data_IF_208851869385
#
_entry.id   IF_208851869385
#
_cell.length_a   1.000
_cell.length_b   1.000
_cell.length_c   1.000
_cell.angle_alpha   90.00
_cell.angle_beta   90.00
_cell.angle_gamma   90.00
#
_symmetry.space_group_name_H-M   'P 1'
#
loop_
_entity.id
_entity.type
_entity.pdbx_description
1 polymer ?
#
# COMPACT_ATOMS: atom_id res chain seq x y z
N UNK A 1 -5.91 -29.27 -1.14
CA UNK A 1 -6.59 -28.06 -1.60
C UNK A 1 -5.05 -27.06 -0.61
N UNK A 2 -4.47 -26.27 -1.70
CA UNK A 2 -3.63 -25.81 -1.07
C UNK A 2 -3.90 -24.38 -0.36
N UNK A 3 -3.19 -23.53 0.67
CA UNK A 3 -3.82 -22.48 1.10
C UNK A 3 -3.90 -21.32 0.22
N UNK A 4 -3.21 -21.09 -1.15
CA UNK A 4 -3.73 -20.04 -2.13
C UNK A 4 -5.13 -20.01 -2.38
N UNK A 5 -5.11 -21.59 -2.88
CA UNK A 5 -6.32 -21.94 -3.50
C UNK A 5 -7.53 -21.58 -2.59
N UNK A 6 -7.86 -21.72 -1.25
CA UNK A 6 -8.62 -21.79 -0.11
C UNK A 6 -8.72 -20.28 -0.26
N UNK A 7 -7.73 -19.37 0.58
CA UNK A 7 -7.58 -17.84 0.14
C UNK A 7 -8.58 -17.59 -0.86
N UNK A 8 -8.07 -17.59 -2.47
CA UNK A 8 -8.41 -17.24 -3.62
C UNK A 8 -10.37 -17.40 -3.27
N UNK A 9 -10.90 -18.58 -2.72
CA UNK A 9 -12.07 -19.33 -2.81
C UNK A 9 -12.74 -18.15 -1.79
N UNK A 10 -11.68 -17.68 -0.99
CA UNK A 10 -13.31 -16.95 0.50
C UNK A 10 -12.62 -15.67 0.46
N UNK A 11 -11.57 -15.09 -0.31
CA UNK A 11 -11.23 -13.68 -0.59
C UNK A 11 -11.50 -13.29 -1.88
N UNK A 12 -11.54 -14.05 -2.71
CA UNK A 12 -11.53 -13.62 -4.00
C UNK A 12 -10.28 -12.60 -5.15
N UNK A 13 -9.45 -12.92 -4.12
CA UNK A 13 -8.33 -12.59 -4.46
C UNK A 13 -6.80 -13.11 -3.92
N UNK A 14 -5.61 -13.33 -4.95
CA UNK A 14 -4.46 -13.81 -4.37
C UNK A 14 -4.11 -13.40 -3.46
N UNK A 15 -3.49 -13.91 -2.63
CA UNK A 15 -3.03 -13.92 -1.04
C UNK A 15 -1.86 -12.49 -1.01
N UNK A 16 -1.20 -12.29 -2.42
CA UNK A 16 -0.10 -11.31 -2.40
C UNK A 16 -1.17 -9.86 -2.92
N UNK A 17 -2.38 -9.81 -3.63
CA UNK A 17 -3.32 -8.90 -3.93
C UNK A 17 -3.46 -8.32 -2.19
N UNK A 18 -4.17 -9.24 -1.39
CA UNK A 18 -4.88 -8.89 -0.47
C UNK A 18 -3.83 -7.88 0.61
N UNK A 19 -2.47 -8.38 0.61
CA UNK A 19 -1.51 -8.08 1.03
C UNK A 19 -0.85 -7.06 0.43
N UNK A 20 -0.95 -6.86 -0.36
CA UNK A 20 -0.51 -5.75 -1.14
C UNK A 20 -2.06 -4.15 -0.94
N UNK A 21 -3.41 -4.55 -1.10
CA UNK A 21 -3.74 -3.90 -0.69
C UNK A 21 -3.93 -3.76 1.26
N UNK A 22 -3.61 -4.04 1.39
CA UNK A 22 -3.56 -3.83 3.47
C UNK A 22 -2.40 -3.38 3.96
N UNK A 23 -1.12 -3.41 2.81
CA UNK A 23 0.05 -2.10 2.76
C UNK A 23 0.23 -0.81 2.12
N UNK A 24 -0.81 -0.50 1.24
CA UNK A 24 -0.95 0.63 0.96
C UNK A 24 -1.95 1.24 1.73
N UNK A 25 -3.36 0.62 2.41
CA UNK A 25 -4.30 1.41 2.60
C UNK A 25 -3.76 1.66 4.36
N UNK A 26 -2.82 1.28 4.69
CA UNK A 26 -1.84 1.67 5.82
C UNK A 26 -0.87 2.89 5.53
N UNK A 27 -0.07 2.59 4.32
CA UNK A 27 0.53 3.58 3.87
C UNK A 27 -0.32 5.16 3.56
N UNK A 28 -1.77 5.03 3.33
CA UNK A 28 -2.58 6.23 2.87
C UNK A 28 -2.89 6.64 4.40
N UNK A 29 -3.41 5.84 5.28
CA UNK A 29 -3.45 6.97 6.73
C UNK A 29 -2.26 7.26 7.10
N UNK A 30 -0.89 6.84 6.91
CA UNK A 30 0.00 7.13 7.50
C UNK A 30 0.56 8.75 6.62
N UNK A 31 0.48 8.64 5.43
CA UNK A 31 0.67 10.04 4.50
C UNK A 31 -0.70 11.04 4.63
N UNK A 32 -1.78 10.92 5.38
CA UNK A 32 -2.67 11.94 5.59
C UNK A 32 -2.36 12.83 6.63
N UNK A 33 -1.34 12.19 7.59
CA UNK A 33 -1.08 12.76 8.60
C UNK A 33 0.04 14.36 8.54
N UNK A 34 -0.55 15.12 9.18
CA UNK A 34 -0.04 16.62 9.05
C UNK A 34 1.90 16.39 9.36
N UNK A 35 2.16 15.50 10.28
CA UNK A 35 3.49 15.08 10.92
C UNK A 35 4.05 13.72 10.16
N UNK A 36 3.59 13.70 8.94
CA UNK A 36 3.92 12.12 8.34
C UNK A 36 5.42 12.03 7.77
N UNK A 37 5.76 10.93 7.69
CA UNK A 37 7.18 10.77 7.82
C UNK A 37 7.38 11.62 6.24
N UNK A 38 8.58 11.25 6.01
CA UNK A 38 9.03 11.08 4.10
C UNK A 38 8.33 10.42 3.50
N UNK A 39 7.68 9.83 2.14
CA UNK A 39 7.14 9.07 1.41
C UNK A 39 8.00 7.54 1.42
N UNK A 40 9.53 7.89 1.56
CA UNK A 40 10.45 6.33 1.45
C UNK A 40 9.79 5.92 2.75
N UNK A 41 10.46 6.52 3.77
CA UNK A 41 10.28 6.07 5.19
C UNK A 41 8.84 5.21 5.41
N UNK A 42 8.05 6.04 5.08
CA UNK A 42 6.52 5.14 4.97
C UNK A 42 6.39 3.89 3.79
N UNK A 43 7.09 3.76 2.74
CA UNK A 43 7.48 2.71 1.92
C UNK A 43 8.19 1.85 2.62
N UNK A 44 9.06 2.29 3.34
CA UNK A 44 9.74 1.10 3.96
C UNK A 44 9.07 0.51 5.29
N UNK A 45 8.33 1.30 5.81
CA UNK A 45 7.21 0.82 7.26
C UNK A 45 6.07 0.63 6.83
N UNK A 46 5.41 -0.01 5.95
CA UNK A 46 4.44 -0.70 5.30
C UNK A 46 5.67 -2.09 4.50
N UNK A 47 7.02 -1.90 4.49
CA UNK A 47 7.54 -3.27 4.41
C UNK A 47 8.12 -3.34 2.24
N UNK A 48 8.18 -2.36 2.07
CA UNK A 48 8.68 -1.90 0.86
C UNK A 48 10.12 -2.24 0.44
N UNK A 49 10.66 -2.61 0.14
CA UNK A 49 12.11 -2.33 -0.11
C UNK A 49 12.70 -1.19 -1.17
N UNK A 50 11.88 -0.79 -2.07
CA UNK A 50 11.79 -0.06 -3.15
C UNK A 50 10.60 1.01 -3.26
N UNK A 51 10.67 2.57 -2.71
CA UNK A 51 9.94 3.49 -2.99
C UNK A 51 9.54 3.75 -4.61
N UNK A 52 9.81 3.07 -5.91
CA UNK A 52 9.35 2.72 -6.91
C UNK A 52 8.45 1.64 -7.11
N UNK A 53 8.50 0.61 -6.93
CA UNK A 53 7.49 -0.59 -6.52
C UNK A 53 6.71 0.14 -5.64
N UNK A 54 6.58 0.43 -4.13
CA UNK A 54 5.77 1.44 -3.56
C UNK A 54 4.73 2.10 -4.09
N UNK A 55 5.48 2.97 -4.95
CA UNK A 55 4.46 4.16 -5.83
C UNK A 55 3.90 3.71 -7.22
N UNK A 56 4.28 2.62 -7.50
CA UNK A 56 3.28 1.57 -8.69
C UNK A 56 2.34 1.13 -8.00
N UNK A 57 2.56 0.41 -6.59
CA UNK A 57 1.72 -0.30 -6.38
C UNK A 57 0.42 0.52 -5.94
N UNK A 58 0.99 1.11 -4.70
CA UNK A 58 0.15 2.74 -4.31
C UNK A 58 -0.93 3.24 -5.20
N UNK A 59 -0.39 3.54 -6.50
CA UNK A 59 -0.99 4.45 -7.49
C UNK A 59 -1.66 3.69 -8.28
N UNK A 60 -1.89 2.19 -8.23
CA UNK A 60 -2.70 1.18 -8.73
C UNK A 60 -3.74 0.95 -7.80
N UNK A 61 -3.36 0.77 -6.41
CA UNK A 61 -4.53 0.58 -5.21
C UNK A 61 -5.62 2.12 -5.11
N UNK A 62 -4.84 3.22 -5.08
CA UNK A 62 -5.03 4.55 -4.95
C UNK A 62 -5.91 5.31 -6.01
N UNK A 63 -5.56 5.05 -7.48
CA UNK A 63 -5.87 5.92 -8.10
C UNK A 63 -5.14 6.83 -8.26
N UNK A 64 -4.18 7.50 -7.11
CA UNK A 64 -3.39 8.83 -6.94
C UNK A 64 -1.87 8.47 -6.38
N UNK A 65 -0.21 8.94 -7.15
CA UNK A 65 0.55 8.79 -6.57
C UNK A 65 0.44 9.51 -5.01
N UNK A 66 1.55 8.19 -3.89
CA UNK A 66 1.85 9.01 -2.67
C UNK A 66 1.80 10.15 -2.41
N UNK A 67 3.17 10.94 -3.64
CA UNK A 67 3.19 12.25 -3.06
C UNK A 67 2.03 13.20 -3.24
N UNK A 68 1.43 13.07 -4.04
CA UNK A 68 0.11 13.44 -3.99
C UNK A 68 -0.82 13.75 -3.18
N UNK A 69 -1.36 12.33 -2.53
CA UNK A 69 -1.84 12.40 -1.24
C UNK A 69 -1.15 12.99 0.00
N UNK A 70 0.17 12.40 -0.16
CA UNK A 70 1.31 13.07 0.87
C UNK A 70 1.05 15.00 1.21
N UNK A 71 0.69 15.31 -0.25
CA UNK A 71 0.47 17.21 -0.29
C UNK A 71 -0.37 17.94 -0.04
N UNK A 72 -1.59 16.94 0.30
CA UNK A 72 -3.41 16.95 0.22
C UNK A 72 -3.41 17.20 1.86
N UNK A 73 -2.56 16.16 2.44
CA UNK A 73 -2.51 16.37 4.17
C UNK A 73 -1.81 17.22 4.94
N UNK A 74 -1.20 18.49 4.23
CA UNK A 74 -0.82 19.16 4.74
C UNK A 74 -1.20 20.64 4.73
#
# INVERSE_FOLDING_TARGET
TSLATRFRAIVGASVQQYITRVRVNLAASLLENPNRPSVAAVAERVGYRSETAFSRAFTREMGVTPAKLARIGN
#
